data_IF_642598845325
#
_entry.id   IF_642598845325
#
_cell.length_a   1.000
_cell.length_b   1.000
_cell.length_c   1.000
_cell.angle_alpha   90.00
_cell.angle_beta   90.00
_cell.angle_gamma   90.00
#
_symmetry.space_group_name_H-M   'P 1'
#
loop_
_entity.id
_entity.type
_entity.pdbx_description
1 polymer ?
#
# COMPACT_ATOMS: atom_id res chain seq x y z
N UNK A 1 2.21 10.53 -22.16
CA UNK A 1 1.58 9.48 -22.31
C UNK A 1 0.69 9.19 -21.01
N UNK A 2 -0.63 9.55 -20.93
CA UNK A 2 -1.57 9.06 -20.32
C UNK A 2 -1.76 7.81 -19.85
N UNK A 3 -0.88 7.46 -19.15
CA UNK A 3 -0.80 5.55 -18.28
C UNK A 3 -2.00 5.51 -18.34
N UNK A 4 -2.66 4.17 -18.70
CA UNK A 4 -4.11 3.66 -18.82
C UNK A 4 -3.67 3.60 -16.78
N UNK A 5 -4.93 4.13 -16.44
CA UNK A 5 -5.41 4.16 -14.91
C UNK A 5 -6.46 3.26 -14.65
N UNK A 6 -6.66 2.49 -13.88
CA UNK A 6 -7.12 1.61 -13.76
C UNK A 6 -7.91 2.30 -12.07
N UNK A 7 -8.96 1.71 -11.93
CA UNK A 7 -9.75 2.04 -10.55
C UNK A 7 -9.81 0.80 -9.45
N UNK A 8 -9.51 1.39 -8.54
CA UNK A 8 -9.27 0.43 -7.39
C UNK A 8 -10.17 0.46 -6.47
N UNK A 9 -11.58 -0.43 -6.15
CA UNK A 9 -12.29 -0.26 -4.69
C UNK A 9 -11.94 -0.73 -3.50
N UNK A 10 -12.08 0.27 -2.78
CA UNK A 10 -11.46 0.59 -1.25
C UNK A 10 -12.53 0.71 -0.41
N UNK A 11 -13.00 -0.26 0.84
CA UNK A 11 -13.46 -0.10 1.79
C UNK A 11 -13.94 1.51 2.53
N UNK A 12 -14.93 2.28 2.48
CA UNK A 12 -15.20 3.87 2.80
C UNK A 12 -14.33 4.02 4.07
N UNK A 13 -14.41 3.26 4.52
CA UNK A 13 -13.89 3.23 5.96
C UNK A 13 -12.67 3.47 6.48
N UNK A 14 -11.75 2.78 5.20
CA UNK A 14 -10.44 2.91 5.06
C UNK A 14 -10.20 3.97 4.28
N UNK A 15 -10.57 4.64 3.39
CA UNK A 15 -10.84 5.87 2.55
C UNK A 15 -10.67 7.07 3.25
N UNK A 16 -11.37 7.15 4.66
CA UNK A 16 -11.99 8.02 5.17
C UNK A 16 -10.51 8.63 6.32
N UNK A 17 -9.62 7.11 6.84
CA UNK A 17 -9.00 6.75 8.26
C UNK A 17 -7.35 7.10 6.74
N UNK A 18 -7.51 7.04 5.59
CA UNK A 18 -6.30 7.38 4.84
C UNK A 18 -6.85 9.07 4.42
N UNK A 19 -7.38 9.77 4.32
CA UNK A 19 -8.27 11.07 4.17
C UNK A 19 -7.39 11.87 5.32
N UNK A 20 -7.34 11.54 6.61
CA UNK A 20 -6.96 11.92 7.98
C UNK A 20 -5.21 11.63 7.93
N UNK A 21 -5.14 10.41 7.79
CA UNK A 21 -3.64 10.14 7.72
C UNK A 21 -2.76 11.42 6.47
N UNK A 22 -3.48 11.49 5.40
CA UNK A 22 -2.59 12.78 4.60
C UNK A 22 -3.35 14.17 4.75
N UNK A 23 -3.78 14.64 5.92
CA UNK A 23 -4.30 15.93 6.13
C UNK A 23 -2.67 16.19 6.67
N UNK A 24 -2.40 17.89 6.09
CA UNK A 24 -1.60 18.60 6.39
C UNK A 24 0.22 17.65 5.61
N UNK A 25 -0.28 16.18 5.07
CA UNK A 25 1.20 16.28 4.28
C UNK A 25 0.84 16.88 2.85
N UNK A 26 1.95 16.60 2.13
CA UNK A 26 2.19 17.06 0.65
C UNK A 26 1.43 16.45 -0.09
N UNK A 27 1.06 14.95 0.08
CA UNK A 27 0.42 14.63 -0.69
C UNK A 27 -1.40 15.41 -1.25
N UNK A 28 -1.44 15.49 -2.47
CA UNK A 28 -2.56 16.20 -3.22
C UNK A 28 -4.12 15.38 -3.03
N UNK A 29 -3.74 14.21 -2.90
CA UNK A 29 -4.98 13.43 -2.46
C UNK A 29 -4.70 12.25 -2.25
N UNK A 30 -5.72 11.44 -1.78
CA UNK A 30 -5.45 9.85 -0.85
C UNK A 30 -5.35 8.95 -2.48
N UNK A 31 -5.48 9.22 -3.81
CA UNK A 31 -4.92 8.25 -4.88
C UNK A 31 -3.64 8.41 -5.22
N UNK A 32 -2.62 10.15 -4.91
CA UNK A 32 -1.62 9.73 -5.17
C UNK A 32 -0.71 9.52 -3.94
N UNK A 33 -0.96 9.04 -2.55
CA UNK A 33 -0.72 8.62 -1.63
C UNK A 33 -0.98 7.42 -1.96
N UNK A 34 -1.86 6.57 -2.01
CA UNK A 34 -2.22 4.85 -2.44
C UNK A 34 -0.49 4.56 -3.74
N UNK A 35 -0.72 5.53 -4.65
CA UNK A 35 0.06 5.04 -5.60
C UNK A 35 1.45 5.38 -4.77
N UNK A 36 2.04 6.66 -4.58
CA UNK A 36 3.09 6.56 -3.50
C UNK A 36 3.91 5.68 -3.15
N UNK A 37 2.76 5.20 -2.04
CA UNK A 37 2.80 3.53 -1.46
C UNK A 37 3.26 2.33 -1.45
N UNK A 38 2.02 2.27 -2.96
CA UNK A 38 2.25 0.89 -4.01
C UNK A 38 3.53 0.70 -4.19
N UNK A 39 4.02 2.06 -5.03
CA UNK A 39 5.35 2.15 -5.81
C UNK A 39 6.69 1.85 -4.80
N UNK A 40 6.89 2.41 -3.81
CA UNK A 40 7.39 2.46 -2.71
C UNK A 40 7.60 0.54 -2.68
N UNK A 41 6.33 -0.08 -1.99
CA UNK A 41 6.51 -1.43 -1.17
C UNK A 41 6.93 -2.39 -2.98
N UNK A 42 6.70 -1.67 -3.40
CA UNK A 42 7.18 -2.65 -4.83
C UNK A 42 8.66 -2.24 -5.75
N UNK A 43 9.38 -1.35 -5.30
CA UNK A 43 10.81 -1.08 -5.51
C UNK A 43 10.98 -1.76 -4.18
N UNK A 44 10.77 -1.80 -2.94
CA UNK A 44 11.66 -2.42 -2.12
C UNK A 44 11.35 -3.77 -2.53
N UNK A 45 10.60 -4.33 -2.59
CA UNK A 45 10.10 -5.67 -2.87
C UNK A 45 10.52 -6.15 -4.64
N UNK A 46 11.59 -5.17 -5.50
CA UNK A 46 12.40 -5.49 -6.14
C UNK A 46 13.48 -5.74 -6.62
N UNK A 47 13.79 -5.03 -5.38
CA UNK A 47 15.06 -4.34 -5.18
C UNK A 47 15.85 -5.90 -3.95
N UNK A 48 15.03 -6.08 -3.30
CA UNK A 48 15.05 -7.05 -2.22
C UNK A 48 15.34 -8.79 -2.86
N UNK A 49 15.07 -8.98 -3.69
CA UNK A 49 14.30 -10.08 -4.47
C UNK A 49 15.21 -11.20 -4.79
N UNK A 50 16.99 -11.02 -3.96
CA UNK A 50 17.49 -11.89 -4.02
C UNK A 50 18.04 -12.56 -2.90
N UNK A 51 17.63 -11.67 -1.44
CA UNK A 51 17.64 -12.52 -0.09
C UNK A 51 16.82 -12.12 0.99
N UNK A 52 15.61 -11.78 0.84
CA UNK A 52 14.64 -11.36 1.88
C UNK A 52 13.15 -12.32 1.74
N UNK A 53 13.38 -12.08 0.68
CA UNK A 53 11.46 -12.97 0.58
C UNK A 53 10.61 -13.80 1.42
N UNK A 54 11.46 -14.78 2.03
CA UNK A 54 10.66 -15.99 2.53
C UNK A 54 9.97 -15.26 3.96
N UNK A 55 10.85 -14.76 4.92
CA UNK A 55 10.47 -14.31 6.41
C UNK A 55 9.66 -13.48 6.28
N UNK A 56 9.86 -12.23 5.29
CA UNK A 56 8.74 -10.65 5.64
C UNK A 56 6.96 -11.46 4.93
N UNK A 57 7.45 -12.27 4.23
CA UNK A 57 6.24 -12.75 3.13
C UNK A 57 4.79 -13.77 4.67
N UNK A 58 5.77 -14.15 5.37
CA UNK A 58 5.19 -15.00 6.55
C UNK A 58 4.60 -14.03 7.55
N UNK A 59 5.81 -13.00 7.79
CA UNK A 59 5.66 -11.47 9.00
C UNK A 59 3.99 -11.09 8.68
N UNK A 60 3.87 -10.53 7.03
CA UNK A 60 2.87 -9.97 6.57
C UNK A 60 2.08 -10.91 6.42
N UNK A 61 1.79 -12.09 6.62
CA UNK A 61 0.60 -13.34 6.45
C UNK A 61 0.00 -13.25 8.01
N UNK A 62 1.09 -13.43 8.63
CA UNK A 62 0.89 -13.66 10.32
C UNK A 62 0.22 -12.07 11.16
N UNK A 63 0.59 -10.85 10.03
CA UNK A 63 0.03 -9.44 10.73
C UNK A 63 -1.61 -9.53 10.34
N UNK A 64 -1.68 -9.94 9.27
CA UNK A 64 -2.63 -9.77 8.40
C UNK A 64 -3.64 -10.79 8.97
N UNK A 65 -3.59 -12.26 9.31
CA UNK A 65 -4.27 -13.16 10.38
C UNK A 65 -4.47 -12.45 11.54
N UNK A 66 -3.62 -11.62 12.28
CA UNK A 66 -4.09 -11.31 13.53
C UNK A 66 -5.19 -9.94 13.38
N UNK A 67 -5.15 -9.34 12.60
CA UNK A 67 -5.98 -8.14 11.83
C UNK A 67 -7.35 -8.67 11.18
N UNK A 68 -7.63 -10.34 11.28
CA UNK A 68 -8.99 -10.68 10.98
C UNK A 68 -9.05 -11.09 9.29
N UNK A 69 -8.44 -10.88 8.56
CA UNK A 69 -8.44 -10.95 7.05
C UNK A 69 -8.30 -12.19 6.82
N UNK A 70 -8.06 -13.79 7.54
CA UNK A 70 -8.67 -14.87 6.68
C UNK A 70 -9.40 -15.64 8.26
#
# INVERSE_FOLDING_TARGET
MIRDKVTLKIPRPLYDRLKTVIEGSGFSSVNEFVVYVLRDLMSTGLEDRDDRSRDETEAIRRRLKNLGYF
#
